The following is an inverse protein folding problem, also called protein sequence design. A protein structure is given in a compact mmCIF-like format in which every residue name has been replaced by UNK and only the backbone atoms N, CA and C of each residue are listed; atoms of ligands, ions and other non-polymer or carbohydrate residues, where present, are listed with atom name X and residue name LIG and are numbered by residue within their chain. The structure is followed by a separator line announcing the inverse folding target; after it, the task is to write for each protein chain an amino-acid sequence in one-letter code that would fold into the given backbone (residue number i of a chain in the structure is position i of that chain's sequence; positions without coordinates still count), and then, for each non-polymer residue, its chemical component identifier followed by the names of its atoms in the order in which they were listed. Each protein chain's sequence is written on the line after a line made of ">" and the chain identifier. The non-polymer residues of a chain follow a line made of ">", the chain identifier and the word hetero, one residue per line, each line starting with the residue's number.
data_IF_165421983177
#
_entry.id   IF_165421983177
#
_cell.length_a   1.000
_cell.length_b   1.000
_cell.length_c   1.000
_cell.angle_alpha   90.00
_cell.angle_beta   90.00
_cell.angle_gamma   90.00
#
_symmetry.space_group_name_H-M   'P 1'
#
loop_
_entity.id
_entity.type
_entity.pdbx_description
1 polymer ?
#
# COMPACT_ATOMS: atom_id res chain seq x y z
N UNK A 1 0.56 16.65 -2.47
CA UNK A 1 -0.76 17.06 -2.17
C UNK A 1 -1.90 15.63 -2.00
N UNK A 2 -2.31 15.03 -3.07
CA UNK A 2 -2.87 13.42 -3.42
C UNK A 2 -2.63 12.66 -2.76
N UNK A 3 -0.73 12.33 -2.86
CA UNK A 3 -0.54 11.28 -2.25
C UNK A 3 -0.42 11.20 -1.08
N UNK A 4 -0.38 12.30 0.07
CA UNK A 4 -0.95 12.14 1.53
C UNK A 4 -2.39 11.96 1.81
N UNK A 5 -3.19 12.57 1.09
CA UNK A 5 -4.56 12.33 1.15
C UNK A 5 -4.59 10.62 0.96
N UNK A 6 -4.36 10.21 -0.43
CA UNK A 6 -3.85 8.80 -0.60
C UNK A 6 -3.26 7.96 0.92
N UNK A 7 -2.36 8.37 1.19
CA UNK A 7 -2.12 8.03 2.42
C UNK A 7 -2.37 7.58 3.89
N UNK A 8 -3.26 9.08 3.86
CA UNK A 8 -4.19 8.95 4.84
C UNK A 8 -5.15 8.19 4.98
N UNK A 9 -6.30 8.02 3.92
CA UNK A 9 -7.07 7.02 3.14
C UNK A 9 -6.46 5.84 3.84
N UNK A 10 -5.63 5.34 3.11
CA UNK A 10 -5.60 3.90 3.33
C UNK A 10 -4.68 3.21 4.41
N UNK A 11 -4.10 4.60 5.49
CA UNK A 11 -3.81 4.55 6.69
C UNK A 11 -5.27 4.01 7.38
N UNK A 12 -6.29 4.73 7.25
CA UNK A 12 -7.44 4.98 8.23
C UNK A 12 -8.27 3.51 8.01
N UNK A 13 -8.33 3.07 6.57
CA UNK A 13 -8.73 2.06 5.97
C UNK A 13 -8.38 0.61 6.80
N UNK A 14 -6.95 0.61 6.64
CA UNK A 14 -6.24 -0.30 7.51
C UNK A 14 -6.43 -0.62 8.98
N UNK A 15 -6.50 0.89 9.95
CA UNK A 15 -7.25 1.12 10.97
C UNK A 15 -8.45 0.66 11.67
N UNK A 16 -9.13 0.64 9.82
CA UNK A 16 -10.47 0.08 10.41
C UNK A 16 -11.09 -0.85 10.34
N UNK A 17 -9.98 -1.61 9.09
CA UNK A 17 -11.04 -3.20 9.23
C UNK A 17 -9.46 -3.84 9.46
N UNK A 18 -9.31 -4.61 10.56
CA UNK A 18 -8.43 -5.53 11.13
C UNK A 18 -8.11 -6.86 9.62
N UNK A 19 -9.70 -7.34 9.42
CA UNK A 19 -9.42 -8.60 8.50
C UNK A 19 -8.43 -8.00 7.16
N UNK A 20 -8.42 -6.86 6.64
CA UNK A 20 -7.85 -6.23 5.26
C UNK A 20 -6.70 -5.80 5.88
N UNK A 21 -6.47 -5.22 7.33
CA UNK A 21 -5.08 -4.96 7.81
C UNK A 21 -4.69 -6.25 7.71
N UNK A 22 -4.82 -7.85 8.44
CA UNK A 22 -4.10 -9.10 8.30
C UNK A 22 -3.75 -9.61 6.77
N UNK A 23 -4.55 -9.37 6.13
CA UNK A 23 -4.40 -9.47 4.75
C UNK A 23 -3.16 -8.60 4.04
N UNK A 24 -3.27 -7.32 4.66
CA UNK A 24 -1.91 -6.31 4.24
C UNK A 24 -0.75 -7.04 5.08
N UNK A 25 -0.91 -6.95 6.34
CA UNK A 25 0.34 -7.52 6.85
C UNK A 25 0.74 -8.74 6.51
N UNK A 26 -0.27 -10.18 5.43
CA UNK A 26 0.33 -11.16 5.48
C UNK A 26 1.46 -11.14 3.97
N UNK A 27 1.85 -9.93 3.34
CA UNK A 27 2.44 -9.43 2.25
C UNK A 27 4.14 -8.47 3.03
N UNK A 28 4.15 -9.71 4.19
CA UNK A 28 5.32 -8.56 4.68
C UNK A 28 6.75 -9.19 3.30
N UNK A 29 7.49 -8.84 3.47
CA UNK A 29 8.93 -9.11 2.26
C UNK A 29 8.32 -9.13 1.00
N UNK A 30 7.19 -9.11 0.62
CA UNK A 30 6.47 -8.68 -1.14
C UNK A 30 6.63 -7.43 -1.27
N UNK A 31 6.94 -7.19 -2.73
CA UNK A 31 6.78 -6.32 -3.36
C UNK A 31 5.36 -5.80 -4.06
N UNK A 32 4.41 -5.10 -3.87
CA UNK A 32 3.12 -4.83 -4.28
C UNK A 32 3.46 -3.64 -5.55
N UNK A 33 2.76 -4.31 -6.19
CA UNK A 33 2.30 -3.93 -7.37
C UNK A 33 0.79 -3.60 -7.91
N UNK A 34 0.67 -2.44 -8.09
CA UNK A 34 -0.81 -2.12 -8.71
C UNK A 34 -1.11 -2.34 -10.33
N UNK A 35 -1.14 -3.17 -10.98
CA UNK A 35 -1.44 -3.40 -12.36
C UNK A 35 -2.63 -2.20 -12.71
N UNK A 36 -2.50 -1.27 -14.24
CA UNK A 36 -3.71 -0.87 -14.22
C UNK A 36 -4.21 -0.76 -15.65
N UNK A 37 -5.05 -0.19 -16.20
CA UNK A 37 -5.70 -0.64 -17.56
C UNK A 37 -4.49 0.73 -17.97
N UNK A 38 -4.46 1.62 -17.93
CA UNK A 38 -4.26 2.76 -18.49
C UNK A 38 -4.00 3.94 -17.52
N UNK A 39 -3.08 4.03 -16.26
CA UNK A 39 -2.61 4.56 -15.58
C UNK A 39 -1.16 4.42 -14.61
N UNK A 40 -0.31 5.46 -15.62
CA UNK A 40 1.23 5.08 -15.05
C UNK A 40 1.63 5.75 -13.88
N UNK A 41 0.93 6.57 -12.93
CA UNK A 41 1.39 7.20 -11.73
C UNK A 41 -0.03 6.53 -10.97
N UNK A 42 -0.67 5.99 -10.48
CA UNK A 42 -0.93 5.09 -9.38
C UNK A 42 -0.63 3.67 -9.31
N UNK A 43 -0.26 3.14 -10.95
CA UNK A 43 0.28 1.97 -11.11
C UNK A 43 1.28 1.64 -12.57
N UNK A 44 1.07 0.34 -13.04
CA UNK A 44 1.86 0.12 -13.96
C UNK A 44 0.88 -0.79 -14.99
N UNK A 45 0.43 0.52 -16.07
CA UNK A 45 -0.27 0.26 -17.04
C UNK A 45 -0.05 -0.95 -17.97
N UNK A 46 -1.20 -2.38 -18.08
CA UNK A 46 -1.22 -3.40 -18.83
C UNK A 46 -0.38 -3.32 -19.64
N UNK A 47 -0.15 -2.40 -20.39
CA UNK A 47 0.30 -2.41 -21.93
C UNK A 47 2.08 -2.11 -21.80
N UNK A 48 2.25 -1.85 -20.33
CA UNK A 48 4.03 -1.22 -19.62
C UNK A 48 4.28 -2.14 -19.08
N UNK A 49 5.78 -2.22 -18.91
CA UNK A 49 6.21 -2.86 -18.05
C UNK A 49 6.91 -1.68 -16.65
N UNK A 50 6.74 -0.65 -16.69
CA UNK A 50 6.88 0.43 -16.28
C UNK A 50 5.93 1.51 -16.08
N UNK A 51 5.69 2.18 -14.58
CA UNK A 51 4.93 3.13 -14.20
C UNK A 51 4.86 3.60 -12.29
N UNK A 52 4.95 3.87 -11.96
CA UNK A 52 5.09 4.87 -10.68
C UNK A 52 4.64 4.11 -9.90
N UNK A 53 3.75 3.39 -9.30
CA UNK A 53 3.59 2.66 -8.55
C UNK A 53 3.43 2.92 -7.29
N UNK A 54 2.45 4.25 -7.14
CA UNK A 54 2.86 4.81 -5.98
C UNK A 54 1.13 4.05 -4.87
N UNK A 55 0.17 3.83 -5.73
CA UNK A 55 -0.96 2.86 -4.65
C UNK A 55 -0.23 1.57 -4.08
N UNK A 56 0.68 1.21 -4.85
CA UNK A 56 1.50 0.23 -3.89
C UNK A 56 2.55 0.09 -2.89
N UNK A 57 3.55 1.72 -3.66
CA UNK A 57 4.56 2.18 -2.51
C UNK A 57 3.70 2.72 -1.59
N UNK A 58 2.57 3.30 -1.26
CA UNK A 58 1.55 3.57 -0.67
C UNK A 58 1.27 2.12 0.63
N UNK A 59 0.59 1.64 0.12
CA UNK A 59 0.48 0.13 0.72
C UNK A 59 1.72 -0.88 1.78
N UNK A 60 2.71 -0.36 0.32
CA UNK A 60 3.65 -0.97 1.66
C UNK A 60 4.35 0.20 2.50
N UNK A 61 4.11 1.17 2.34
CA UNK A 61 4.52 2.41 3.80
C UNK A 61 3.78 2.04 4.99
N UNK A 62 2.51 2.24 4.37
CA UNK A 62 1.63 1.84 5.71
C UNK A 62 1.44 0.47 6.33
N UNK A 63 2.09 -0.74 5.71
CA UNK A 63 2.50 -2.11 6.04
C UNK A 63 3.43 -1.72 7.09
N UNK A 64 4.79 -1.58 6.51
CA UNK A 64 5.75 -1.42 7.24
C UNK A 64 5.48 -0.26 8.62
N UNK A 65 4.90 0.55 9.07
CA UNK A 65 4.14 1.34 9.91
C UNK A 65 3.52 0.49 11.16
N UNK A 66 2.79 -0.30 10.42
CA UNK A 66 1.82 -1.48 11.00
C UNK A 66 2.74 -2.08 11.62
N UNK A 67 3.32 -2.84 11.32
CA UNK A 67 4.33 -3.57 11.68
C UNK A 67 5.18 -2.83 12.65
N UNK A 68 5.95 -2.33 12.95
CA UNK A 68 6.69 -1.39 13.41
C UNK A 68 6.23 -0.78 14.70
N UNK A 69 4.61 -0.85 14.48
CA UNK A 69 3.88 0.11 15.71
C UNK A 69 3.26 -1.68 16.51
N UNK A 70 3.17 -2.84 15.78
CA UNK A 70 3.25 -4.22 16.56
C UNK A 70 4.83 -4.04 17.18
N UNK A 71 5.79 -4.13 17.15
CA UNK A 71 7.00 -4.30 17.73
C UNK A 71 7.58 -3.90 18.92
N UNK A 72 7.01 -2.73 19.19
CA UNK A 72 7.26 -1.90 20.24
C UNK A 72 6.49 -2.31 21.41
N UNK A 73 5.65 -2.96 21.49
CA UNK A 73 4.37 -4.02 22.54
C UNK A 73 4.98 -5.20 22.98
N UNK A 74 6.28 -5.55 22.79
CA UNK A 74 7.04 -6.93 23.68
C UNK A 74 7.83 -6.60 24.87
#
# INVERSE_FOLDING_TARGET
>A
MKERVAEEAIRAKFEQNPEERAKLLATKGATLIQRTRNDAYWGIPESATLGENKMGKILMLVRDELLNAQSTTS
#
